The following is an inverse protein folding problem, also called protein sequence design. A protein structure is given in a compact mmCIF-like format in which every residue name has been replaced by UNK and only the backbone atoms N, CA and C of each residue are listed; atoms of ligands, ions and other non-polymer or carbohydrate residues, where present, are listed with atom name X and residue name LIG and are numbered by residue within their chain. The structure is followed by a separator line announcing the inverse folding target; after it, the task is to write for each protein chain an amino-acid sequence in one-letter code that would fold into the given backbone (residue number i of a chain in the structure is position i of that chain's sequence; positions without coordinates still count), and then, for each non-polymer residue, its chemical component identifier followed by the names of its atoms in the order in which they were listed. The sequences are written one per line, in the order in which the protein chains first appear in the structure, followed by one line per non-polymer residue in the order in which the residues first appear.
data_IF_898917470749
#
_entry.id   IF_898917470749
#
_cell.length_a   1.000
_cell.length_b   1.000
_cell.length_c   1.000
_cell.angle_alpha   90.00
_cell.angle_beta   90.00
_cell.angle_gamma   90.00
#
_symmetry.space_group_name_H-M   'P 1'
#
loop_
_entity.id
_entity.type
_entity.pdbx_description
1 polymer ?
#
# COMPACT_ATOMS: atom_id res chain seq x y z
N UNK A 1 -15.27 -28.71 -4.34
CA UNK A 1 -13.95 -29.30 -3.46
C UNK A 1 -13.65 -27.88 -2.45
N UNK A 2 -13.83 -27.91 -1.16
CA UNK A 2 -13.20 -26.75 -0.42
C UNK A 2 -11.51 -27.04 -1.08
N UNK A 3 -11.18 -25.76 -1.49
CA UNK A 3 -9.49 -25.80 -1.94
C UNK A 3 -9.43 -25.85 -0.06
N UNK A 4 -8.29 -26.27 0.24
CA UNK A 4 -7.64 -26.66 1.35
C UNK A 4 -6.75 -25.25 1.39
N UNK A 5 -6.93 -24.12 2.02
CA UNK A 5 -6.47 -22.98 2.11
C UNK A 5 -4.79 -23.12 2.69
N UNK A 6 -3.37 -22.95 1.69
CA UNK A 6 -2.79 -23.31 2.06
C UNK A 6 -2.10 -22.02 3.05
N UNK A 7 -1.77 -22.22 4.12
CA UNK A 7 -1.19 -21.16 4.88
C UNK A 7 0.13 -21.24 4.93
N UNK A 8 0.73 -19.90 4.30
CA UNK A 8 2.52 -19.67 4.21
C UNK A 8 2.89 -18.84 5.52
N UNK A 9 3.70 -19.92 6.17
CA UNK A 9 4.46 -18.94 7.13
C UNK A 9 5.97 -18.78 6.89
N UNK A 10 6.74 -17.83 7.19
CA UNK A 10 8.15 -18.05 7.38
C UNK A 10 8.78 -18.91 8.33
N UNK A 11 9.51 -19.92 8.31
CA UNK A 11 10.14 -20.61 9.38
C UNK A 11 10.89 -19.74 10.26
N UNK A 12 11.35 -19.87 11.51
CA UNK A 12 11.56 -19.39 12.54
C UNK A 12 12.95 -20.51 13.38
N UNK A 13 13.37 -19.23 13.95
CA UNK A 13 14.39 -19.66 14.96
C UNK A 13 16.04 -20.13 13.89
N UNK A 14 16.75 -20.99 14.51
CA UNK A 14 18.29 -20.90 14.03
C UNK A 14 18.32 -22.11 13.13
N UNK A 15 17.63 -23.43 12.69
CA UNK A 15 17.41 -24.36 12.18
C UNK A 15 17.04 -23.78 10.52
N UNK A 16 18.36 -24.47 9.68
CA UNK A 16 18.03 -23.85 8.11
C UNK A 16 17.44 -25.32 7.21
N UNK A 17 16.58 -24.83 6.53
CA UNK A 17 15.97 -25.57 5.53
C UNK A 17 16.89 -25.81 4.13
N UNK A 18 17.61 -24.34 3.88
CA UNK A 18 18.36 -24.02 2.65
C UNK A 18 20.21 -24.51 2.95
N UNK A 19 20.91 -24.30 1.99
CA UNK A 19 22.10 -24.69 1.80
C UNK A 19 23.16 -23.19 2.66
N UNK A 20 22.86 -22.42 2.87
CA UNK A 20 22.58 -21.43 3.39
C UNK A 20 22.20 -20.19 4.22
N UNK A 21 22.54 -19.21 4.79
CA UNK A 21 22.15 -17.94 5.67
C UNK A 21 21.20 -17.28 4.56
N UNK A 22 21.56 -16.55 3.58
CA UNK A 22 21.44 -16.09 2.68
C UNK A 22 20.42 -16.53 1.85
N UNK A 23 20.14 -17.84 1.21
CA UNK A 23 18.79 -18.70 0.51
C UNK A 23 18.17 -18.62 1.50
N UNK A 24 18.29 -19.08 2.81
CA UNK A 24 17.40 -19.05 3.47
C UNK A 24 16.56 -17.96 4.28
N UNK A 25 17.31 -16.80 4.01
CA UNK A 25 16.76 -15.16 4.51
C UNK A 25 15.70 -14.65 3.16
N UNK A 26 16.44 -15.33 1.83
CA UNK A 26 15.47 -15.28 0.41
C UNK A 26 13.87 -16.20 0.74
N UNK A 27 14.32 -17.05 0.98
CA UNK A 27 12.87 -18.12 1.60
C UNK A 27 12.22 -17.51 2.31
N UNK A 28 12.37 -17.46 3.94
CA UNK A 28 11.97 -17.02 4.35
C UNK A 28 11.34 -15.43 4.30
N UNK A 29 11.88 -14.82 3.77
CA UNK A 29 11.22 -13.71 3.35
C UNK A 29 10.42 -13.62 2.20
N UNK A 30 9.73 -14.62 1.61
CA UNK A 30 9.46 -14.72 0.08
C UNK A 30 7.91 -15.20 1.22
N UNK A 31 7.87 -16.30 2.27
CA UNK A 31 7.09 -16.59 2.69
C UNK A 31 7.00 -15.76 3.64
N UNK A 32 7.31 -14.98 4.66
CA UNK A 32 6.78 -13.47 5.10
C UNK A 32 5.94 -12.66 4.20
N UNK A 33 6.01 -12.54 2.91
CA UNK A 33 5.52 -11.61 2.28
C UNK A 33 4.04 -12.44 1.92
N UNK A 34 4.04 -13.65 2.30
CA UNK A 34 2.60 -14.23 2.25
C UNK A 34 1.77 -14.75 3.39
N UNK A 35 2.37 -14.23 4.47
CA UNK A 35 2.03 -14.68 5.58
C UNK A 35 0.32 -13.84 5.90
N UNK A 36 -0.23 -14.83 6.63
CA UNK A 36 -1.67 -14.04 6.34
C UNK A 36 -1.84 -12.73 7.55
N UNK A 37 -0.75 -12.91 8.52
CA UNK A 37 -0.53 -11.34 9.42
C UNK A 37 0.35 -10.03 8.63
N UNK A 38 0.47 -10.41 7.32
CA UNK A 38 1.42 -9.67 6.63
C UNK A 38 0.70 -9.07 4.96
N UNK A 39 0.56 -10.36 4.30
CA UNK A 39 -0.70 -9.88 3.01
C UNK A 39 -1.77 -9.53 3.22
N UNK A 40 -2.41 -8.55 2.10
CA UNK A 40 -3.40 -8.52 2.00
C UNK A 40 -4.58 -9.98 1.66
N UNK A 41 -4.20 -10.46 0.88
CA UNK A 41 -4.92 -11.86 0.34
C UNK A 41 -3.99 -13.00 -0.36
N UNK A 42 -2.82 -13.41 0.72
CA UNK A 42 -1.87 -14.54 0.05
C UNK A 42 -2.36 -15.69 -0.38
N UNK A 43 -3.75 -16.26 -0.47
CA UNK A 43 -4.09 -17.63 -1.01
C UNK A 43 -4.41 -16.90 -2.34
N UNK A 44 -4.12 -15.79 -2.96
CA UNK A 44 -4.00 -15.70 -4.40
C UNK A 44 -2.75 -15.26 -4.42
N UNK A 45 -1.48 -15.39 -3.92
CA UNK A 45 -0.06 -15.38 -3.66
C UNK A 45 -0.02 -13.12 -3.66
N UNK A 46 -1.24 -12.24 -3.15
CA UNK A 46 -1.60 -11.02 -3.41
C UNK A 46 -0.95 -10.39 -2.11
N UNK A 47 0.10 -9.97 -2.08
CA UNK A 47 0.61 -9.00 -1.23
C UNK A 47 -0.02 -7.70 -0.64
N UNK A 48 -0.19 -6.52 -1.21
CA UNK A 48 -0.56 -5.44 -1.61
C UNK A 48 -0.65 -4.83 -2.47
N UNK A 49 -1.73 -3.60 -2.85
CA UNK A 49 -1.23 -2.59 -3.70
C UNK A 49 -2.14 -3.34 -4.89
N UNK A 50 -3.49 -3.28 -4.96
CA UNK A 50 -4.30 -4.07 -5.71
C UNK A 50 -3.67 -5.59 -6.23
N UNK A 51 -2.82 -6.09 -7.27
CA UNK A 51 -2.60 -7.13 -7.66
C UNK A 51 -1.43 -7.47 -7.63
N UNK A 52 -0.73 -6.89 -6.75
CA UNK A 52 0.92 -6.94 -6.37
C UNK A 52 0.86 -8.14 -5.68
N UNK A 53 1.77 -9.36 -6.34
CA UNK A 53 2.11 -10.60 -5.90
C UNK A 53 3.76 -10.92 -5.28
N UNK A 54 3.22 -12.06 -4.86
CA UNK A 54 4.89 -12.35 -4.44
C UNK A 54 5.61 -13.43 -5.36
N UNK A 55 4.79 -14.36 -6.08
CA UNK A 55 4.99 -15.04 -7.27
C UNK A 55 4.01 -15.22 -8.20
N UNK A 56 4.56 -15.71 -9.39
CA UNK A 56 3.36 -15.87 -10.50
C UNK A 56 2.12 -16.03 -10.33
N UNK A 57 2.09 -17.59 -9.68
CA UNK A 57 0.86 -18.45 -9.68
C UNK A 57 1.77 -19.59 -8.92
N UNK A 58 1.37 -20.45 -7.98
CA UNK A 58 1.35 -21.56 -6.66
C UNK A 58 2.61 -22.24 -7.29
N UNK A 59 2.51 -22.83 -8.84
CA UNK A 59 3.62 -23.28 -9.16
C UNK A 59 4.87 -22.90 -9.32
N UNK A 60 4.67 -21.94 -9.52
CA UNK A 60 5.61 -20.84 -9.42
C UNK A 60 6.67 -20.46 -8.19
N UNK A 61 5.49 -20.25 -7.60
CA UNK A 61 5.64 -20.60 -5.67
C UNK A 61 6.49 -21.65 -5.35
N UNK A 62 6.50 -22.66 -5.41
CA UNK A 62 6.93 -23.95 -5.38
C UNK A 62 7.97 -24.27 -5.86
N UNK A 63 8.10 -23.80 -6.83
CA UNK A 63 9.69 -23.91 -7.64
C UNK A 63 10.75 -22.71 -6.86
N UNK A 64 10.17 -21.73 -7.02
CA UNK A 64 11.14 -20.86 -6.14
C UNK A 64 11.92 -21.60 -4.92
N UNK A 65 10.31 -22.03 -4.00
CA UNK A 65 10.99 -22.50 -3.02
C UNK A 65 11.63 -23.71 -2.88
N UNK A 66 11.86 -24.41 -3.81
CA UNK A 66 12.59 -25.77 -4.10
C UNK A 66 14.19 -25.58 -4.54
N UNK A 67 14.36 -23.97 -5.70
CA UNK A 67 15.14 -24.01 -5.97
C UNK A 67 16.09 -23.40 -4.93
N UNK A 68 15.74 -22.23 -4.10
CA UNK A 68 16.23 -21.75 -3.21
C UNK A 68 16.76 -22.74 -1.73
N UNK A 69 16.69 -23.97 -1.61
CA UNK A 69 16.50 -25.36 -1.19
C UNK A 69 18.04 -25.67 -1.60
N UNK A 70 17.90 -25.81 -2.90
CA UNK A 70 19.05 -26.46 -3.19
C UNK A 70 20.27 -25.83 -4.17
N UNK A 71 20.04 -24.27 -3.93
CA UNK A 71 20.64 -22.90 -4.65
C UNK A 71 22.33 -23.57 -3.83
N UNK A 72 23.25 -23.46 -4.37
CA UNK A 72 24.74 -23.27 -3.69
C UNK A 72 25.24 -21.81 -3.37
N UNK A 73 26.08 -21.64 -2.27
CA UNK A 73 26.40 -20.05 -2.01
C UNK A 73 27.05 -19.15 -3.41
N UNK A 74 27.76 -20.02 -4.52
CA UNK A 74 28.49 -19.51 -5.64
C UNK A 74 27.41 -19.62 -7.00
N UNK A 75 25.93 -19.71 -6.61
CA UNK A 75 24.97 -19.84 -7.49
C UNK A 75 23.99 -18.50 -7.00
N UNK A 76 23.33 -17.89 -8.70
CA UNK A 76 21.92 -16.83 -8.11
C UNK A 76 21.15 -17.89 -9.33
N UNK A 77 19.75 -17.59 -8.60
CA UNK A 77 18.71 -17.58 -8.94
C UNK A 77 18.16 -16.59 -9.57
N UNK A 78 17.59 -16.59 -10.72
CA UNK A 78 17.15 -15.68 -11.71
C UNK A 78 14.99 -15.78 -11.78
N UNK A 79 14.55 -14.88 -11.44
CA UNK A 79 13.18 -14.28 -11.44
C UNK A 79 12.71 -13.75 -12.32
N UNK A 80 11.85 -14.28 -13.24
CA UNK A 80 11.47 -13.18 -14.00
C UNK A 80 10.10 -13.32 -13.96
N UNK A 81 9.45 -11.97 -13.72
CA UNK A 81 8.22 -11.75 -13.42
C UNK A 81 7.79 -12.86 -12.59
N UNK A 82 8.30 -12.83 -11.27
CA UNK A 82 7.55 -13.98 -10.15
C UNK A 82 7.84 -15.48 -10.76
N UNK A 83 8.07 -15.70 -11.39
CA UNK A 83 8.92 -17.11 -12.47
C UNK A 83 10.59 -17.38 -12.08
N UNK A 84 10.70 -18.83 -11.74
CA UNK A 84 12.01 -19.48 -11.75
C UNK A 84 12.41 -19.57 -12.72
N UNK A 85 13.33 -19.15 -13.71
CA UNK A 85 13.88 -19.16 -14.93
C UNK A 85 15.20 -20.44 -15.15
N UNK A 86 15.79 -19.74 -14.30
CA UNK A 86 17.51 -20.86 -14.40
C UNK A 86 18.26 -20.02 -13.08
N UNK A 87 19.10 -21.22 -12.99
CA UNK A 87 20.48 -20.65 -12.21
C UNK A 87 21.79 -20.60 -12.56
N UNK A 88 22.54 -19.89 -12.28
CA UNK A 88 23.65 -20.04 -12.48
C UNK A 88 25.05 -19.66 -11.98
N UNK A 89 25.92 -20.30 -12.33
CA UNK A 89 27.61 -20.00 -11.58
C UNK A 89 27.44 -18.90 -11.27
N UNK A 90 28.01 -18.26 -10.26
CA UNK A 90 28.10 -16.99 -9.99
C UNK A 90 30.14 -16.96 -9.30
N UNK A 91 29.47 -16.08 -7.86
CA UNK A 91 30.40 -16.47 -6.68
C UNK A 91 30.10 -15.71 -5.93
N UNK A 92 30.29 -16.66 -4.45
CA UNK A 92 29.97 -16.22 -3.09
C UNK A 92 29.21 -14.54 -2.66
N UNK A 93 30.47 -13.43 -3.15
CA UNK A 93 30.29 -12.09 -2.95
C UNK A 93 28.61 -11.59 -4.39
N UNK A 94 28.22 -12.51 -4.91
CA UNK A 94 27.47 -12.12 -5.87
C UNK A 94 26.17 -12.51 -5.25
N UNK A 95 24.57 -11.16 -5.67
CA UNK A 95 23.23 -11.82 -5.15
C UNK A 95 22.76 -12.74 -5.48
N UNK A 96 22.13 -13.59 -4.29
CA UNK A 96 21.95 -15.06 -4.30
C UNK A 96 20.74 -15.18 -5.54
N UNK A 97 19.74 -14.13 -5.45
CA UNK A 97 18.74 -13.76 -6.38
C UNK A 97 18.63 -12.63 -7.32
N UNK A 98 18.30 -12.31 -8.22
CA UNK A 98 18.28 -11.54 -9.24
C UNK A 98 16.80 -11.66 -10.53
N UNK A 99 16.23 -10.24 -9.44
CA UNK A 99 14.74 -10.23 -9.61
C UNK A 99 14.45 -8.95 -11.03
N UNK A 100 13.47 -9.51 -11.94
CA UNK A 100 13.15 -8.29 -12.94
C UNK A 100 11.51 -9.02 -13.01
N UNK A 101 10.62 -8.30 -12.61
CA UNK A 101 9.11 -8.42 -12.68
C UNK A 101 8.38 -7.24 -13.45
N UNK A 102 7.33 -7.25 -14.30
CA UNK A 102 6.47 -6.72 -14.79
C UNK A 102 6.83 -5.41 -15.74
N UNK A 103 8.15 -5.70 -16.38
CA UNK A 103 9.14 -5.09 -17.53
C UNK A 103 8.89 -5.30 -19.07
N UNK A 104 8.05 -4.52 -19.25
CA UNK A 104 7.72 -3.84 -20.92
C UNK A 104 8.31 -3.16 -21.40
N UNK A 105 8.37 -3.84 -22.86
CA UNK A 105 9.24 -2.06 -23.76
C UNK A 105 8.16 -1.22 -23.48
N UNK A 106 8.76 -0.04 -23.67
CA UNK A 106 7.77 1.39 -23.32
C UNK A 106 6.33 1.71 -24.05
N UNK A 107 6.48 1.25 -25.59
CA UNK A 107 5.24 1.55 -26.07
C UNK A 107 4.12 0.55 -25.83
N UNK A 108 4.49 -0.68 -25.18
CA UNK A 108 3.69 -1.73 -24.82
C UNK A 108 2.95 -1.53 -23.43
N UNK A 109 3.94 -0.64 -22.42
CA UNK A 109 3.88 -0.63 -21.18
C UNK A 109 2.54 -0.06 -20.37
N UNK A 110 1.65 -0.50 -20.96
CA UNK A 110 0.04 -0.14 -20.70
C UNK A 110 -0.66 -1.25 -19.96
N UNK A 111 -1.69 -1.45 -18.99
CA UNK A 111 -2.31 -1.93 -18.56
C UNK A 111 -3.42 -3.13 -19.43
N UNK A 112 -3.52 -2.44 -20.33
CA UNK A 112 -4.44 -3.46 -21.45
C UNK A 112 -3.44 -4.83 -22.03
N UNK A 113 -2.44 -4.49 -22.51
CA UNK A 113 -1.19 -5.11 -22.72
C UNK A 113 -0.80 -6.14 -21.49
N UNK A 114 -0.38 -5.28 -20.16
CA UNK A 114 0.07 -6.20 -19.48
C UNK A 114 -1.33 -7.35 -18.88
N UNK A 115 -2.52 -7.34 -19.09
CA UNK A 115 -3.87 -7.78 -18.54
C UNK A 115 -3.54 -8.96 -19.76
N UNK A 116 -3.30 -8.80 -21.03
CA UNK A 116 -3.39 -9.57 -21.91
C UNK A 116 -1.99 -10.35 -21.81
N UNK A 117 -0.99 -10.35 -21.40
CA UNK A 117 -0.32 -11.13 -20.73
C UNK A 117 -0.47 -12.18 -19.74
N UNK A 118 -1.14 -11.54 -18.32
CA UNK A 118 -1.39 -11.83 -17.27
C UNK A 118 -2.11 -12.94 -17.81
N UNK A 119 -3.54 -13.30 -18.57
CA UNK A 119 -4.53 -14.63 -18.80
C UNK A 119 -3.07 -15.32 -19.29
N UNK A 120 -2.74 -15.10 -20.38
CA UNK A 120 -1.54 -16.05 -20.85
C UNK A 120 -0.85 -16.40 -19.79
N UNK A 121 -0.69 -16.46 -18.72
CA UNK A 121 0.39 -16.62 -17.99
C UNK A 121 2.24 -16.17 -17.58
N UNK A 122 2.18 -15.14 -18.52
CA UNK A 122 3.58 -14.76 -19.13
C UNK A 122 4.18 -13.35 -18.27
N UNK A 123 3.27 -12.76 -17.23
CA UNK A 123 3.77 -11.82 -16.27
C UNK A 123 2.74 -11.99 -15.13
N UNK A 124 3.33 -10.70 -14.00
CA UNK A 124 3.23 -10.68 -12.41
C UNK A 124 3.58 -9.46 -12.44
N UNK A 125 2.38 -8.61 -11.49
CA UNK A 125 2.48 -7.33 -11.03
C UNK A 125 3.89 -7.77 -9.64
N UNK A 126 4.11 -7.23 -9.82
CA UNK A 126 5.74 -6.90 -8.68
C UNK A 126 5.62 -6.22 -7.69
N UNK A 127 4.24 -4.67 -7.62
CA UNK A 127 4.55 -3.49 -6.99
C UNK A 127 6.01 -3.16 -7.24
N UNK A 128 6.23 -2.58 -5.93
CA UNK A 128 7.92 -2.64 -5.05
C UNK A 128 8.29 -3.86 -4.36
N UNK A 129 7.94 -3.84 -3.20
CA UNK A 129 8.34 -4.70 -2.20
C UNK A 129 7.42 -6.63 -2.05
N UNK A 130 6.29 -6.64 -3.19
CA UNK A 130 5.49 -7.93 -3.22
C UNK A 130 6.70 -8.73 -3.83
N UNK A 131 6.75 -8.46 -5.34
CA UNK A 131 7.34 -9.32 -6.21
C UNK A 131 8.89 -9.52 -5.67
N UNK A 132 9.82 -8.88 -4.73
CA UNK A 132 11.09 -8.39 -4.57
C UNK A 132 11.29 -9.28 -3.23
N UNK A 133 9.96 -9.71 -2.04
CA UNK A 133 10.10 -10.39 -1.19
C UNK A 133 10.53 -9.01 0.38
N UNK A 134 10.31 -8.31 0.78
CA UNK A 134 10.73 -7.68 1.47
C UNK A 134 9.64 -6.77 1.98
N UNK A 135 8.43 -7.00 2.04
CA UNK A 135 7.21 -6.50 2.72
C UNK A 135 7.36 -6.85 3.88
N UNK A 136 6.50 -6.15 5.05
CA UNK A 136 6.55 -5.72 6.57
C UNK A 136 5.12 -5.60 7.17
N UNK A 137 4.62 -5.98 5.91
CA UNK A 137 2.98 -5.33 6.26
C UNK A 137 3.26 -3.67 6.64
N UNK A 138 1.99 -3.47 7.17
CA UNK A 138 1.31 -1.73 7.17
C UNK A 138 2.75 -1.33 7.72
N UNK A 139 3.90 -1.46 8.12
CA UNK A 139 4.62 -0.72 8.81
C UNK A 139 5.53 -0.08 7.74
N UNK A 140 5.65 -1.21 7.00
CA UNK A 140 6.61 -0.75 5.57
C UNK A 140 6.74 1.02 4.79
N UNK A 141 5.71 1.55 5.22
CA UNK A 141 5.57 3.22 4.33
C UNK A 141 5.21 4.04 5.65
N UNK A 142 4.92 3.47 7.01
CA UNK A 142 4.30 4.36 8.08
C UNK A 142 5.33 5.28 8.39
N UNK A 143 6.91 5.20 8.27
CA UNK A 143 7.70 6.34 8.84
C UNK A 143 7.86 7.49 7.42
N UNK A 144 7.32 7.04 6.30
CA UNK A 144 7.17 7.56 5.40
C UNK A 144 5.90 8.87 5.18
N UNK A 145 4.60 7.95 5.49
CA UNK A 145 3.56 8.62 5.95
C UNK A 145 3.70 9.73 6.93
N UNK A 146 4.15 9.15 8.32
CA UNK A 146 4.22 9.80 9.58
C UNK A 146 5.31 11.46 9.06
N UNK A 147 6.63 11.32 8.39
CA UNK A 147 7.37 12.38 7.85
C UNK A 147 6.31 13.35 6.94
N UNK A 148 5.88 12.66 6.33
CA UNK A 148 5.05 13.67 5.16
C UNK A 148 4.09 14.01 6.07
N UNK A 149 3.51 13.57 6.19
CA UNK A 149 2.51 14.59 7.59
C UNK A 149 3.30 15.49 8.56
N UNK A 150 4.02 15.14 9.05
CA UNK A 150 5.16 16.45 10.39
C UNK A 150 5.83 17.39 8.96
N UNK A 151 5.91 17.01 7.89
CA UNK A 151 6.41 17.85 6.96
C UNK A 151 5.55 18.80 6.59
N UNK A 152 3.66 18.18 6.48
CA UNK A 152 2.68 19.39 6.23
C UNK A 152 2.86 20.55 7.30
N UNK A 153 2.63 19.75 8.69
CA UNK A 153 2.38 20.49 10.00
C UNK A 153 3.37 21.51 10.18
N UNK A 154 4.93 21.25 9.61
CA UNK A 154 5.88 22.58 9.89
C UNK A 154 6.06 23.44 8.72
N UNK A 155 5.02 23.02 7.47
CA UNK A 155 5.06 24.23 6.49
C UNK A 155 3.74 24.57 6.76
N UNK A 156 2.79 24.46 8.15
CA UNK A 156 1.79 25.41 8.31
C UNK A 156 1.97 26.24 9.44
N UNK A 157 3.49 26.02 9.94
CA UNK A 157 4.18 26.74 11.07
C UNK A 157 3.66 25.69 12.02
N UNK A 158 3.49 24.88 12.56
CA UNK A 158 3.10 24.16 13.36
C UNK A 158 3.97 22.88 14.14
N UNK A 159 4.49 22.56 15.17
CA UNK A 159 5.15 21.44 15.46
C UNK A 159 4.51 20.35 15.10
N UNK A 160 3.33 19.94 15.44
CA UNK A 160 2.62 18.61 14.54
C UNK A 160 1.21 18.89 13.84
N UNK A 161 0.04 17.74 14.11
CA UNK A 161 -1.13 18.19 13.44
C UNK A 161 -2.28 18.02 14.68
N UNK A 162 -1.68 18.60 16.17
CA UNK A 162 -2.16 18.99 17.41
C UNK A 162 -3.52 19.86 16.59
N UNK A 163 -4.74 19.56 16.87
CA UNK A 163 -6.22 20.11 16.42
C UNK A 163 -6.38 20.47 14.99
N UNK A 164 -5.71 19.95 14.29
CA UNK A 164 -5.76 19.63 12.85
C UNK A 164 -6.61 18.59 12.30
N UNK A 165 -7.49 18.12 11.01
CA UNK A 165 -8.29 17.33 10.46
C UNK A 165 -7.91 17.13 9.31
N UNK A 166 -7.71 15.68 9.36
CA UNK A 166 -7.04 15.09 7.77
C UNK A 166 -8.51 14.50 7.12
N UNK A 167 -8.51 14.19 6.37
CA UNK A 167 -9.26 13.46 5.40
C UNK A 167 -8.82 12.53 4.16
N UNK A 168 -9.02 11.57 4.38
CA UNK A 168 -8.47 10.69 3.27
C UNK A 168 -9.15 9.35 2.82
N UNK A 169 -8.57 8.36 1.90
CA UNK A 169 -9.33 7.42 1.31
C UNK A 169 -8.08 6.16 1.45
N UNK A 170 -8.68 4.83 1.37
CA UNK A 170 -7.89 3.74 1.23
C UNK A 170 -7.34 3.22 2.38
N UNK A 171 -7.64 1.81 3.42
CA UNK A 171 -7.12 1.84 4.70
C UNK A 171 -6.79 -0.06 4.02
N UNK A 172 -6.08 -0.17 2.46
CA UNK A 172 -5.53 -1.13 2.45
C UNK A 172 -3.93 -1.92 2.90
N UNK A 173 -3.21 -2.71 2.45
CA UNK A 173 -2.02 -3.00 3.12
C UNK A 173 -0.62 -1.74 3.49
N UNK A 174 -0.70 -0.68 2.75
CA UNK A 174 -0.28 0.54 2.82
C UNK A 174 -1.05 1.77 2.89
N UNK A 175 -2.71 1.88 2.07
CA UNK A 175 -3.31 2.98 2.85
C UNK A 175 -3.69 2.91 4.58
N UNK A 176 -3.58 1.23 4.93
CA UNK A 176 -3.58 1.22 6.60
C UNK A 176 -2.83 1.92 7.92
N UNK A 177 -1.73 2.88 7.08
CA UNK A 177 -0.51 3.37 7.48
C UNK A 177 -0.92 4.54 7.95
N UNK A 178 -2.05 5.35 7.03
CA UNK A 178 -2.75 6.56 6.93
C UNK A 178 -2.98 7.21 8.52
N UNK A 179 -3.78 6.27 8.97
CA UNK A 179 -4.76 6.78 10.34
C UNK A 179 -3.70 6.39 11.78
N UNK A 180 -2.62 5.67 11.62
CA UNK A 180 -1.82 5.96 12.64
C UNK A 180 -0.73 7.02 12.29
N UNK A 181 -0.06 7.28 11.07
CA UNK A 181 0.67 8.62 10.96
C UNK A 181 0.32 9.58 11.44
N UNK A 182 -1.25 9.83 10.59
CA UNK A 182 -1.70 11.39 11.07
C UNK A 182 -1.79 11.13 13.03
N UNK A 183 -2.30 10.51 13.51
CA UNK A 183 -2.51 10.74 14.80
C UNK A 183 -1.33 10.17 15.92
N UNK A 184 0.13 10.16 15.17
CA UNK A 184 1.77 10.27 15.75
C UNK A 184 1.63 11.45 15.64
N UNK A 185 1.26 12.02 14.69
CA UNK A 185 1.53 13.58 14.74
C UNK A 185 0.50 14.24 15.27
N UNK A 186 -0.39 13.62 16.25
CA UNK A 186 -1.23 14.17 16.94
C UNK A 186 -2.75 15.13 16.12
N UNK A 187 -2.84 14.70 15.40
CA UNK A 187 -3.96 14.99 14.40
C UNK A 187 -5.33 13.91 14.49
N UNK A 188 -6.40 14.18 13.46
CA UNK A 188 -7.54 13.88 14.00
C UNK A 188 -7.82 13.17 12.35
N UNK A 189 -7.84 12.35 11.76
CA UNK A 189 -8.00 11.41 10.66
C UNK A 189 -9.02 11.07 9.86
N UNK A 190 -10.05 10.96 9.50
CA UNK A 190 -10.97 10.02 8.89
C UNK A 190 -10.79 9.63 7.13
N UNK A 191 -11.12 8.54 7.66
CA UNK A 191 -10.63 7.94 6.46
C UNK A 191 -11.76 6.68 5.97
N UNK A 192 -11.95 7.28 4.54
CA UNK A 192 -12.95 6.64 3.48
C UNK A 192 -12.13 5.04 2.97
N UNK A 193 -13.19 4.00 3.30
CA UNK A 193 -12.61 2.55 2.84
C UNK A 193 -14.13 2.06 2.15
N UNK A 194 -13.87 1.52 1.24
CA UNK A 194 -15.25 1.18 0.87
C UNK A 194 -15.66 -0.50 1.14
N UNK A 195 -14.31 -1.33 1.49
CA UNK A 195 -14.11 -2.34 1.76
C UNK A 195 -14.53 -3.01 3.28
N UNK A 196 -15.14 -3.06 4.43
CA UNK A 196 -15.93 -3.29 5.34
C UNK A 196 -14.69 -3.84 5.83
N UNK A 197 -14.21 -5.49 5.71
CA UNK A 197 -13.10 -5.62 5.88
C UNK A 197 -11.59 -5.42 6.36
N UNK A 198 -11.48 -4.29 5.22
CA UNK A 198 -10.33 -3.91 5.40
C UNK A 198 -10.18 -2.76 6.79
N UNK A 199 -11.31 -2.12 7.05
CA UNK A 199 -11.65 -1.00 8.29
C UNK A 199 -11.57 -2.19 9.41
N UNK A 200 -11.74 -3.81 9.31
CA UNK A 200 -11.90 -4.74 10.53
C UNK A 200 -10.17 -4.88 10.82
N UNK A 201 -9.96 -5.15 9.85
CA UNK A 201 -8.21 -5.89 9.71
C UNK A 201 -7.25 -4.46 10.43
N UNK A 202 -7.16 -3.32 10.31
CA UNK A 202 -6.75 -1.98 10.63
C UNK A 202 -7.00 -1.59 12.17
N UNK A 203 -8.39 -2.26 12.65
CA UNK A 203 -8.87 -1.89 13.70
C UNK A 203 -8.03 -3.09 14.72
N UNK A 204 -8.02 -4.16 14.24
CA UNK A 204 -7.64 -5.67 14.82
C UNK A 204 -5.75 -5.01 14.88
N UNK A 205 -5.19 -4.48 14.09
CA UNK A 205 -3.55 -4.42 13.89
C UNK A 205 -3.25 -2.87 14.67
N UNK A 206 -4.17 -2.14 14.95
CA UNK A 206 -4.12 -1.12 15.50
C UNK A 206 -4.12 0.05 14.98
N UNK A 207 -3.95 -0.11 13.57
CA UNK A 207 -3.50 1.16 12.88
C UNK A 207 -5.26 2.16 12.39
N UNK A 208 -5.97 1.83 12.87
CA UNK A 208 -7.23 2.55 13.36
C UNK A 208 -8.16 2.39 14.68
N UNK A 209 -8.08 3.69 15.37
CA UNK A 209 -9.14 3.55 16.46
C UNK A 209 -10.26 3.24 16.57
N UNK A 210 -10.78 3.75 15.52
CA UNK A 210 -12.73 3.78 15.71
C UNK A 210 -13.17 3.45 14.14
N UNK A 211 -14.24 2.93 14.13
CA UNK A 211 -15.31 2.78 12.36
C UNK A 211 -16.29 3.67 13.02
N UNK A 212 -17.08 4.33 11.69
CA UNK A 212 -18.32 4.25 11.69
C UNK A 212 -18.78 3.92 10.52
N UNK A 213 -20.22 4.27 10.66
CA UNK A 213 -21.21 3.64 8.95
C UNK A 213 -21.72 4.47 8.56
N UNK A 214 -21.66 5.82 9.13
CA UNK A 214 -22.45 7.29 8.33
C UNK A 214 -21.19 8.17 8.48
N UNK A 215 -21.56 9.09 7.49
CA UNK A 215 -20.47 10.35 7.35
C UNK A 215 -20.70 11.46 8.77
N UNK A 216 -21.92 11.38 9.24
CA UNK A 216 -22.54 11.85 10.13
C UNK A 216 -22.17 11.38 11.84
N UNK A 217 -21.93 10.28 11.67
CA UNK A 217 -21.46 9.67 12.89
C UNK A 217 -20.04 9.77 13.10
N UNK A 218 -19.27 9.76 11.92
CA UNK A 218 -17.97 9.96 11.95
C UNK A 218 -17.32 11.57 12.04
N UNK A 219 -18.00 12.59 11.41
CA UNK A 219 -18.11 13.87 11.61
C UNK A 219 -18.20 14.35 13.16
N UNK A 220 -19.54 13.35 13.47
CA UNK A 220 -19.57 13.75 14.67
C UNK A 220 -17.97 13.59 16.38
N UNK A 221 -17.70 11.91 15.61
CA UNK A 221 -16.32 11.69 16.71
C UNK A 221 -15.25 12.09 16.29
N UNK A 222 -14.94 13.31 15.17
CA UNK A 222 -13.86 14.18 14.79
C UNK A 222 -13.99 15.09 14.94
N UNK A 223 -14.93 16.10 15.36
CA UNK A 223 -15.04 16.85 15.92
C UNK A 223 -15.01 17.55 17.34
N UNK A 224 -15.73 16.24 18.17
CA UNK A 224 -15.62 15.94 19.38
C UNK A 224 -13.78 15.53 20.13
N UNK A 225 -12.87 15.37 18.89
CA UNK A 225 -11.69 14.53 19.39
C UNK A 225 -10.74 15.99 19.01
N UNK A 226 -11.09 16.80 17.56
CA UNK A 226 -10.26 18.08 17.63
C UNK A 226 -10.87 18.92 18.65
N UNK A 227 -11.80 19.39 19.33
CA UNK A 227 -12.49 20.12 20.73
C UNK A 227 -11.83 19.68 22.13
N UNK A 228 -11.67 18.34 22.18
CA UNK A 228 -10.64 18.07 23.10
C UNK A 228 -9.03 18.23 22.80
N UNK A 229 -8.57 18.51 21.61
CA UNK A 229 -7.31 18.30 21.32
C UNK A 229 -6.88 17.12 21.24
N UNK A 230 -7.23 15.73 21.48
CA UNK A 230 -6.96 14.73 21.52
C UNK A 230 -7.02 14.02 19.64
N UNK A 231 -5.25 13.42 19.53
CA UNK A 231 -5.35 12.46 18.40
C UNK A 231 -6.16 11.45 18.19
N UNK A 232 -7.20 11.56 17.12
CA UNK A 232 -8.32 10.22 16.91
C UNK A 232 -8.22 9.75 15.22
N UNK A 233 -8.61 8.60 15.18
CA UNK A 233 -8.42 7.97 13.67
C UNK A 233 -9.78 7.12 13.35
N UNK A 234 -10.50 7.77 12.57
CA UNK A 234 -12.00 7.03 12.23
C UNK A 234 -12.08 6.62 10.78
N UNK A 235 -12.42 5.26 11.09
CA UNK A 235 -12.34 4.54 9.71
C UNK A 235 -14.41 4.87 9.13
N UNK A 236 -14.35 5.25 7.96
CA UNK A 236 -15.99 5.41 7.20
C UNK A 236 -15.84 4.22 6.55
N UNK A 237 -16.94 3.90 6.57
CA UNK A 237 -17.65 2.86 5.26
C UNK A 237 -18.16 3.67 4.64
N UNK A 238 -17.57 3.63 3.15
CA UNK A 238 -18.25 4.18 2.42
C UNK A 238 -17.16 3.99 0.82
N UNK A 239 -18.10 4.68 -0.14
CA UNK A 239 -17.20 5.47 -1.49
C UNK A 239 -16.70 6.47 -1.08
N UNK A 240 -15.18 6.80 -1.37
CA UNK A 240 -14.49 7.90 -1.77
C UNK A 240 -15.35 8.88 -3.05
N UNK A 241 -15.58 8.93 -3.51
CA UNK A 241 -16.02 9.45 -4.79
C UNK A 241 -17.60 9.51 -4.75
N UNK A 242 -18.56 9.44 -3.51
CA UNK A 242 -19.58 9.43 -3.02
C UNK A 242 -19.31 10.61 -1.55
N UNK A 243 -18.63 10.22 -0.48
CA UNK A 243 -18.29 11.13 0.77
C UNK A 243 -17.48 12.19 0.07
N UNK A 244 -16.29 11.96 -0.29
CA UNK A 244 -16.03 13.70 -0.71
C UNK A 244 -17.02 14.37 -1.31
N UNK A 245 -17.74 14.25 -2.25
CA UNK A 245 -18.20 15.41 -3.27
C UNK A 245 -19.51 15.48 -1.71
N UNK A 246 -20.06 15.08 -1.20
CA UNK A 246 -20.91 15.27 -0.06
C UNK A 246 -20.34 15.67 0.94
N UNK A 247 -19.26 15.95 1.32
CA UNK A 247 -18.66 16.36 2.29
C UNK A 247 -18.24 17.98 1.85
N UNK A 248 -17.95 18.31 0.29
CA UNK A 248 -17.39 19.77 -0.38
C UNK A 248 -19.26 20.44 0.04
N UNK A 249 -20.61 19.26 -0.44
CA UNK A 249 -21.21 19.91 -0.74
C UNK A 249 -22.25 20.42 0.79
N UNK A 250 -21.54 19.98 1.96
CA UNK A 250 -21.68 20.43 3.35
C UNK A 250 -21.30 21.46 3.66
N UNK A 251 -19.92 21.70 2.99
CA UNK A 251 -19.18 22.83 3.81
C UNK A 251 -18.02 21.92 4.80
N UNK A 252 -17.91 20.64 4.61
CA UNK A 252 -17.71 20.19 5.66
C UNK A 252 -15.96 19.98 5.03
N UNK A 253 -14.77 20.98 5.08
CA UNK A 253 -13.22 20.97 4.49
C UNK A 253 -12.83 20.43 5.62
N UNK A 254 -11.89 19.67 5.33
CA UNK A 254 -10.85 19.52 6.36
C UNK A 254 -9.55 20.43 6.24
N UNK A 255 -8.35 20.39 7.05
CA UNK A 255 -7.27 21.23 7.15
C UNK A 255 -6.58 20.52 6.01
N UNK A 256 -6.32 19.18 5.97
CA UNK A 256 -5.73 18.60 4.70
C UNK A 256 -6.45 17.42 4.23
N UNK A 257 -5.95 17.68 2.81
CA UNK A 257 -7.08 15.86 1.81
C UNK A 257 -5.91 15.60 1.57
N UNK A 258 -5.88 14.10 1.16
CA UNK A 258 -4.95 13.47 0.09
C UNK A 258 -5.90 12.02 -0.08
N UNK A 259 -5.14 11.20 -0.74
CA UNK A 259 -5.83 9.91 -1.39
C UNK A 259 -4.84 8.76 -1.08
N UNK A 260 -4.96 7.68 -1.18
CA UNK A 260 -4.13 6.02 -0.79
C UNK A 260 -4.45 5.08 -1.30
N UNK A 261 -6.39 5.49 -2.08
CA UNK A 261 -6.86 3.95 -3.17
C UNK A 261 -5.55 3.77 -4.04
N UNK A 262 -5.99 2.49 -4.53
CA UNK A 262 -5.16 1.50 -5.25
C UNK A 262 -5.41 2.17 -6.73
N UNK A 263 -5.67 3.20 -6.75
CA UNK A 263 -6.48 4.18 -8.02
C UNK A 263 -4.96 3.77 -9.39
N UNK A 264 -4.09 3.50 -9.28
CA UNK A 264 -2.93 2.77 -9.97
C UNK A 264 -3.58 1.59 -10.82
N UNK A 265 -4.87 0.72 -10.50
CA UNK A 265 -4.96 -0.33 -11.30
C UNK A 265 -6.31 0.24 -11.16
N UNK A 266 -7.08 0.74 -12.84
CA UNK A 266 -8.59 0.69 -12.50
C UNK A 266 -9.59 -0.55 -12.36
N UNK A 267 -8.96 -1.99 -12.81
CA UNK A 267 -9.37 -2.47 -12.64
C UNK A 267 -9.85 -3.53 -11.64
N UNK A 268 -8.72 -3.77 -10.58
CA UNK A 268 -8.61 -4.45 -9.24
C UNK A 268 -8.27 -3.40 -7.91
N UNK A 269 -8.23 -2.34 -8.41
CA UNK A 269 -7.74 -1.03 -7.09
C UNK A 269 -8.68 -0.27 -6.98
N UNK A 270 -9.62 0.84 -7.77
CA UNK A 270 -10.17 1.46 -7.27
C UNK A 270 -11.93 1.12 -7.58
N UNK A 271 -12.92 1.05 -6.42
CA UNK A 271 -14.37 0.79 -6.64
C UNK A 271 -14.91 1.90 -7.44
N UNK A 272 -15.97 1.69 -8.64
CA UNK A 272 -16.61 2.83 -8.94
C UNK A 272 -17.99 2.44 -8.10
N UNK A 273 -18.25 4.43 -8.14
CA UNK A 273 -19.61 4.62 -7.24
C UNK A 273 -20.55 4.66 -7.96
N UNK A 274 -21.54 5.10 -7.03
CA UNK A 274 -23.04 4.89 -7.68
C UNK A 274 -23.79 3.63 -7.57
N UNK A 275 -22.88 2.53 -7.66
CA UNK A 275 -23.34 0.98 -7.60
C UNK A 275 -22.56 0.57 -6.20
N UNK A 276 -23.66 -0.58 -5.63
CA UNK A 276 -22.89 -1.55 -4.51
C UNK A 276 -21.52 -2.21 -4.57
N UNK A 277 -20.88 -2.39 -3.63
CA UNK A 277 -20.01 -3.10 -3.47
C UNK A 277 -19.89 -4.26 -4.57
N UNK A 278 -21.46 -4.79 -4.08
CA UNK A 278 -21.37 -6.68 -4.32
C UNK A 278 -21.68 -6.61 -5.98
N UNK A 279 -22.28 -5.43 -6.67
CA UNK A 279 -22.17 -5.01 -7.81
C UNK A 279 -21.15 -4.84 -8.78
N UNK A 280 -20.47 -4.34 -8.14
CA UNK A 280 -19.02 -3.91 -8.40
C UNK A 280 -18.14 -4.69 -8.71
N UNK A 281 -18.10 -6.23 -8.01
CA UNK A 281 -17.32 -7.15 -7.54
C UNK A 281 -17.94 -7.95 -8.71
N UNK A 282 -19.63 -8.25 -8.97
CA UNK A 282 -19.86 -8.75 -9.82
C UNK A 282 -19.41 -7.75 -11.64
N UNK A 283 -19.64 -6.85 -11.11
CA UNK A 283 -19.36 -5.92 -12.70
C UNK A 283 -17.83 -6.35 -13.32
N UNK A 284 -16.95 -6.25 -11.84
CA UNK A 284 -15.74 -6.35 -12.48
C UNK A 284 -15.11 -8.52 -13.34
N UNK A 285 -16.06 -9.21 -12.75
CA UNK A 285 -16.16 -9.89 -13.59
C UNK A 285 -16.35 -10.51 -14.46
N UNK A 286 -17.61 -10.05 -14.81
CA UNK A 286 -19.08 -9.98 -16.17
C UNK A 286 -18.44 -9.43 -17.21
N UNK A 287 -17.42 -7.96 -16.84
CA UNK A 287 -17.91 -6.62 -17.57
C UNK A 287 -16.37 -6.00 -17.32
N UNK A 288 -15.04 -6.13 -17.27
CA UNK A 288 -14.44 -5.70 -16.77
C UNK A 288 -13.97 -3.66 -17.97
N UNK A 289 -14.42 -4.06 -19.21
CA UNK A 289 -14.33 -2.79 -19.84
C UNK A 289 -15.14 -1.85 -18.74
N UNK A 290 -16.35 -1.89 -18.73
CA UNK A 290 -17.56 -1.39 -18.09
C UNK A 290 -17.29 -1.16 -16.33
N UNK A 291 -16.42 -1.75 -16.16
CA UNK A 291 -16.10 -1.61 -15.01
C UNK A 291 -15.00 -0.30 -14.78
N UNK A 292 -13.70 -0.83 -15.36
CA UNK A 292 -12.74 0.50 -15.72
C UNK A 292 -13.55 1.80 -16.00
N UNK A 293 -14.27 1.74 -17.44
CA UNK A 293 -14.83 2.77 -17.49
C UNK A 293 -15.90 4.00 -16.31
N UNK A 294 -16.38 3.28 -15.58
CA UNK A 294 -16.82 4.00 -14.48
C UNK A 294 -15.68 3.90 -12.97
N UNK A 295 -14.97 3.44 -13.32
CA UNK A 295 -13.53 3.13 -12.31
C UNK A 295 -12.92 4.79 -12.71
N UNK A 296 -12.86 5.47 -13.48
CA UNK A 296 -12.34 5.98 -14.13
C UNK A 296 -12.57 7.83 -14.25
N UNK A 297 -14.12 7.33 -14.36
CA UNK A 297 -15.67 8.35 -14.13
C UNK A 297 -15.40 8.80 -12.50
N UNK A 298 -15.42 7.95 -11.65
CA UNK A 298 -15.12 7.89 -10.17
C UNK A 298 -14.12 8.52 -9.86
N UNK A 299 -12.51 8.13 -10.17
CA UNK A 299 -11.61 8.59 -10.05
C UNK A 299 -11.65 9.98 -10.57
N UNK A 300 -12.03 10.38 -11.32
CA UNK A 300 -12.67 12.01 -12.28
C UNK A 300 -13.49 12.92 -11.17
N UNK A 301 -14.48 12.14 -10.21
CA UNK A 301 -15.18 12.82 -9.40
C UNK A 301 -14.32 13.15 -8.12
N UNK A 302 -13.63 11.96 -7.77
CA UNK A 302 -13.12 12.25 -6.29
C UNK A 302 -11.87 13.13 -6.34
N UNK A 303 -10.93 13.19 -7.60
CA UNK A 303 -10.49 14.00 -7.79
C UNK A 303 -10.72 15.79 -7.79
N UNK A 304 -11.78 15.73 -8.80
CA UNK A 304 -12.45 17.28 -8.37
C UNK A 304 -13.28 16.97 -7.01
N UNK A 305 -13.60 16.90 -6.09
CA UNK A 305 -13.45 16.64 -4.77
C UNK A 305 -12.72 17.39 -4.00
N UNK A 306 -11.50 16.86 -4.09
CA UNK A 306 -9.60 17.22 -3.86
C UNK A 306 -9.62 18.65 -4.24
N UNK A 307 -9.98 19.01 -5.24
CA UNK A 307 -9.33 20.12 -5.94
C UNK A 307 -10.27 21.43 -5.91
N UNK A 308 -11.88 21.26 -5.26
CA UNK A 308 -12.86 21.91 -4.34
C UNK A 308 -12.67 22.24 -2.88
N UNK A 309 -12.57 20.92 -2.71
CA UNK A 309 -11.88 21.24 -1.09
C UNK A 309 -10.54 22.15 -0.44
N UNK A 310 -9.35 21.98 -1.81
CA UNK A 310 -8.21 22.81 -2.12
C UNK A 310 -8.60 24.21 -2.41
N UNK A 311 -9.84 24.65 -3.37
CA UNK A 311 -10.11 26.13 -3.72
C UNK A 311 -10.51 26.43 -1.92
N UNK A 312 -11.23 25.83 -1.40
CA UNK A 312 -11.94 26.16 -0.29
C UNK A 312 -11.52 25.95 1.15
N UNK A 313 -9.62 25.97 0.82
CA UNK A 313 -8.30 26.87 1.84
C UNK A 313 -7.08 25.00 1.88
N UNK A 314 -8.29 23.98 1.89
CA UNK A 314 -7.68 22.61 2.19
C UNK A 314 -6.33 22.62 1.75
N UNK A 315 -5.06 21.84 2.79
CA UNK A 315 -4.09 21.52 1.74
C UNK A 315 -4.06 20.31 1.09
N UNK A 316 -4.20 20.34 -0.33
CA UNK A 316 -4.38 19.33 -1.08
C UNK A 316 -2.87 18.64 -1.74
N UNK A 317 -2.76 17.17 -1.24
CA UNK A 317 -1.88 16.77 -2.24
C UNK A 317 -1.92 14.84 -2.45
N UNK A 318 -1.41 14.59 -4.04
CA UNK A 318 -1.51 13.34 -4.10
C UNK A 318 -0.48 12.09 -3.67
N UNK A 319 -0.78 10.74 -2.86
CA UNK A 319 0.23 9.99 -1.72
C UNK A 319 0.78 9.07 -3.00
N UNK A 320 1.15 9.32 -4.45
CA UNK A 320 1.63 8.03 -4.95
C UNK A 320 0.49 7.08 -5.82
N UNK A 321 -0.08 7.37 -5.81
CA UNK A 321 -1.35 5.99 -6.07
C UNK A 321 -1.67 6.49 -7.99
N UNK A 322 -1.21 7.29 -8.28
CA UNK A 322 -1.56 8.08 -9.46
C UNK A 322 -3.12 8.44 -10.35
N UNK A 323 -3.64 9.38 -8.85
CA UNK A 323 -5.48 9.50 -8.96
C UNK A 323 -5.62 10.09 -10.16
N UNK A 324 -4.27 11.59 -9.99
CA UNK A 324 -4.17 12.48 -10.50
C UNK A 324 -4.32 12.20 -12.25
N UNK A 325 -3.53 11.63 -12.63
CA UNK A 325 -3.31 10.90 -13.73
C UNK A 325 -4.43 10.08 -14.86
N UNK A 326 -5.00 9.40 -13.80
CA UNK A 326 -6.41 8.77 -13.88
C UNK A 326 -7.23 9.82 -13.84
N UNK A 327 -7.61 10.50 -13.28
CA UNK A 327 -8.69 11.98 -13.56
C UNK A 327 -8.23 12.84 -14.90
N UNK A 328 -7.13 13.12 -15.00
CA UNK A 328 -6.60 13.49 -16.28
C UNK A 328 -7.55 13.01 -17.83
N UNK A 329 -6.91 11.98 -17.52
CA UNK A 329 -6.84 10.80 -18.87
C UNK A 329 -8.63 11.15 -18.68
N UNK A 330 -9.83 11.21 -17.59
CA UNK A 330 -11.22 10.60 -17.32
C UNK A 330 -11.41 12.36 -18.24
N UNK A 331 -10.71 13.40 -18.30
CA UNK A 331 -11.20 14.45 -18.65
C UNK A 331 -10.77 15.93 -17.59
N UNK A 332 -10.26 15.17 -16.50
CA UNK A 332 -10.10 16.71 -15.49
C UNK A 332 -8.82 17.49 -15.68
N UNK A 333 -8.99 18.56 -16.68
CA UNK A 333 -7.90 18.79 -16.97
C UNK A 333 -6.84 19.89 -16.31
N UNK A 334 -7.11 19.95 -14.95
CA UNK A 334 -6.60 20.83 -14.05
C UNK A 334 -6.34 19.41 -12.29
N UNK A 335 -6.35 18.66 -12.91
CA UNK A 335 -6.02 17.20 -12.34
C UNK A 335 -4.43 17.30 -11.29
N UNK A 336 -3.74 17.90 -11.67
CA UNK A 336 -2.63 18.73 -11.49
C UNK A 336 -2.12 20.05 -10.39
N UNK A 337 -3.32 20.51 -9.99
CA UNK A 337 -3.22 21.30 -9.47
C UNK A 337 -2.81 21.49 -8.46
N UNK A 338 -2.90 20.06 -7.61
CA UNK A 338 -1.97 19.26 -5.79
C UNK A 338 -1.05 19.09 -6.57
N UNK A 339 0.06 19.14 -5.70
CA UNK A 339 1.58 18.36 -5.97
C UNK A 339 1.60 17.08 -5.62
N UNK A 340 2.20 16.39 -6.26
CA UNK A 340 2.33 15.29 -5.47
C UNK A 340 3.77 15.05 -4.12
N UNK A 341 3.37 13.87 -3.03
CA UNK A 341 3.81 14.62 -1.95
C UNK A 341 5.39 14.76 -1.83
N UNK A 342 6.16 13.81 -3.00
CA UNK A 342 8.20 14.21 -2.83
C UNK A 342 8.31 15.11 -3.24
N UNK A 343 7.54 15.64 -4.55
CA UNK A 343 8.06 17.04 -4.69
C UNK A 343 7.74 18.15 -3.73
N UNK A 344 6.58 18.17 -2.42
CA UNK A 344 6.24 19.28 -1.71
C UNK A 344 6.81 18.93 -0.78
N UNK A 345 7.05 17.90 0.21
CA UNK A 345 7.49 17.25 1.36
C UNK A 345 8.94 16.56 1.41
N UNK A 346 8.62 15.62 0.98
CA UNK A 346 9.51 14.27 1.32
C UNK A 346 11.26 14.48 0.09
N UNK A 347 11.60 15.18 -0.96
CA UNK A 347 12.53 15.54 -1.54
C UNK A 347 13.76 15.73 -1.01
N UNK A 348 13.72 16.65 -0.35
CA UNK A 348 14.98 16.74 0.80
C UNK A 348 15.26 16.12 1.41
N UNK A 349 14.70 14.96 2.36
CA UNK A 349 14.95 13.67 2.81
C UNK A 349 15.87 12.69 1.71
N UNK A 350 15.62 13.01 0.36
CA UNK A 350 15.98 11.91 -0.54
C UNK A 350 17.31 12.78 -1.09
N UNK A 351 17.36 13.75 -1.06
CA UNK A 351 18.76 14.44 -0.92
C UNK A 351 19.73 14.69 -0.35
N UNK A 352 19.40 13.92 1.01
CA UNK A 352 20.52 13.47 2.13
C UNK A 352 20.69 11.87 2.20
N UNK A 353 20.48 10.92 1.38
CA UNK A 353 19.93 10.03 0.97
C UNK A 353 19.33 9.08 2.31
N UNK A 354 18.05 9.56 2.53
CA UNK A 354 17.14 9.02 3.37
C UNK A 354 16.46 8.24 2.29
N UNK A 355 15.92 7.25 2.75
CA UNK A 355 15.05 6.85 2.61
C UNK A 355 13.81 5.97 3.53
N UNK A 356 13.19 4.89 3.11
CA UNK A 356 12.48 3.91 3.50
C UNK A 356 13.38 2.82 4.04
N UNK A 357 14.79 2.84 4.84
CA UNK A 357 15.22 1.97 5.00
C UNK A 357 14.46 1.20 6.03
N UNK A 358 15.09 -0.26 6.54
CA UNK A 358 14.19 -1.87 6.78
C UNK A 358 15.42 -2.30 7.17
N UNK A 359 15.04 -3.56 8.31
CA UNK A 359 15.69 -5.19 8.85
C UNK A 359 14.26 -5.57 9.50
N UNK A 360 14.59 -7.04 9.16
CA UNK A 360 13.29 -7.84 9.65
C UNK A 360 14.67 -9.25 10.36
N UNK A 361 14.00 -9.41 11.60
CA UNK A 361 14.78 -10.10 12.42
C UNK A 361 14.07 -12.14 11.72
N UNK A 362 15.07 -12.29 11.54
CA UNK A 362 14.72 -14.33 10.46
C UNK A 362 14.67 -15.04 12.08
N UNK A 363 14.86 -14.84 13.26
CA UNK A 363 14.74 -15.55 14.25
C UNK A 363 13.33 -15.61 14.29
N UNK A 364 12.24 -14.65 14.14
CA UNK A 364 11.50 -14.27 14.62
C UNK A 364 11.11 -13.86 15.75
N UNK A 365 11.94 -13.50 16.37
CA UNK A 365 11.68 -13.42 17.99
C UNK A 365 12.21 -11.73 18.30
N UNK A 366 11.44 -11.28 18.48
CA UNK A 366 10.95 -9.73 18.92
C UNK A 366 11.94 -8.83 19.42
N UNK A 367 12.89 -9.57 20.49
CA UNK A 367 13.80 -8.87 21.21
C UNK A 367 14.59 -8.58 20.03
N UNK A 368 14.85 -9.25 19.35
CA UNK A 368 16.36 -8.86 18.07
C UNK A 368 15.85 -7.23 17.86
N UNK A 369 14.84 -7.47 17.07
CA UNK A 369 14.13 -6.05 17.18
C UNK A 369 13.93 -4.90 17.99
N UNK A 370 13.61 -5.10 19.72
CA UNK A 370 13.99 -4.22 20.61
C UNK A 370 15.66 -4.07 21.02
N UNK A 371 16.32 -5.20 20.59
CA UNK A 371 17.94 -5.03 20.55
C UNK A 371 18.59 -3.66 19.27
N UNK A 372 18.07 -3.62 18.37
CA UNK A 372 18.36 -3.27 17.54
C UNK A 372 17.76 -1.73 17.50
N UNK A 373 16.53 -1.61 18.23
CA UNK A 373 16.19 0.35 18.51
C UNK A 373 16.78 0.31 19.77
N UNK A 374 17.33 0.01 20.44
CA UNK A 374 18.53 0.45 21.07
C UNK A 374 20.09 0.69 20.46
N UNK A 375 20.07 -0.44 20.06
CA UNK A 375 21.48 -0.23 18.65
C UNK A 375 21.85 1.09 18.02
N UNK A 376 20.44 1.68 17.67
CA UNK A 376 20.24 3.04 16.68
C UNK A 376 20.19 3.73 17.66
N UNK A 377 19.64 3.79 18.50
CA UNK A 377 19.97 5.00 19.70
C UNK A 377 21.59 5.13 20.75
N UNK A 378 21.66 4.14 20.55
CA UNK A 378 23.65 3.92 20.69
C UNK A 378 24.23 4.48 19.59
N UNK A 379 23.73 4.52 18.37
CA UNK A 379 24.64 4.66 17.27
C UNK A 379 24.68 6.43 16.81
N UNK A 380 23.53 6.68 17.28
CA UNK A 380 23.04 7.98 16.99
C UNK A 380 22.35 8.79 18.31
N UNK A 381 23.12 8.97 19.17
CA UNK A 381 22.89 9.65 20.49
C UNK A 381 22.16 11.03 20.80
#
# INVERSE_FOLDING_TARGET
MEAIMRTIKAPRGTTLSCKGWQQEAAMRMLMNNLDPEVAEKPEDLVVYGGSGKAARNWQAFDAIVAALKELENDETLLIQSGKPVGIIKTHDYAPTVLIANSNLVPKWATWEVFRELEKKGLIMFGQMTAGSWIYIGTQGILQGTYETFAEVARQMGQEDLRGKFVVTAGLGGMGGAQPLAVTMNNGVALCVEVESERIDKRLEFRYLDKRAETLDEAMAMCHKALDAGEPLSVGLHGNAADILPEMVKRGMIPDIVTDQTSAHDELNGYVPHGISYEEALTLRRENPEKYIKMAYDSMAVHCRAILDMQQKGAIAFDYGNNLRAQAQEAGVHNAFDYPGFVPAFIRPLFCEGKGPFRWAALSGDPRDIYRTDELILELFP
#
